data_IF_748387794828
#
_entry.id   IF_748387794828
#
_cell.length_a   1.000
_cell.length_b   1.000
_cell.length_c   1.000
_cell.angle_alpha   90.00
_cell.angle_beta   90.00
_cell.angle_gamma   90.00
#
_symmetry.space_group_name_H-M   'P 1'
#
loop_
_entity.id
_entity.type
_entity.pdbx_description
1 polymer ?
#
# COMPACT_ATOMS: atom_id res chain seq x y z
N UNK A 1 16.02 14.52 12.78
CA UNK A 1 15.95 13.97 11.79
C UNK A 1 15.05 13.66 11.08
N UNK A 2 15.13 13.73 9.31
CA UNK A 2 13.60 13.95 8.53
C UNK A 2 13.85 12.51 7.43
N UNK A 3 13.08 11.27 7.59
CA UNK A 3 13.14 10.87 6.93
C UNK A 3 11.67 10.53 5.85
N UNK A 4 12.02 10.84 4.27
CA UNK A 4 11.20 10.58 3.16
C UNK A 4 11.25 9.45 2.88
N UNK A 5 9.67 9.27 2.40
CA UNK A 5 9.42 7.41 2.08
C UNK A 5 9.00 7.65 0.41
N UNK A 6 9.57 7.59 -0.31
CA UNK A 6 9.04 7.62 -1.79
C UNK A 6 8.15 6.26 -2.10
N UNK A 7 6.79 6.25 -2.07
CA UNK A 7 6.16 5.22 -1.62
C UNK A 7 4.56 5.30 -3.09
N UNK A 8 4.01 3.50 -3.39
CA UNK A 8 2.87 3.61 -3.51
C UNK A 8 2.01 2.79 -2.95
N UNK A 9 1.00 3.08 -3.00
CA UNK A 9 0.05 1.72 -2.21
C UNK A 9 -0.34 0.72 -2.74
N UNK A 10 -0.32 0.72 -4.05
CA UNK A 10 -0.30 -0.69 -5.06
C UNK A 10 1.25 -1.41 -4.69
N UNK A 11 2.03 -1.06 -4.19
CA UNK A 11 3.44 -1.83 -4.35
C UNK A 11 3.30 -2.36 -3.17
N UNK A 12 3.74 -3.82 -3.22
CA UNK A 12 3.33 -4.82 -1.85
C UNK A 12 4.48 -4.58 -1.32
N UNK A 13 5.90 -4.43 -1.61
CA UNK A 13 7.59 -4.10 -1.02
C UNK A 13 7.08 -2.70 0.10
N UNK A 14 6.43 -1.73 -0.34
CA UNK A 14 6.12 -0.64 0.24
C UNK A 14 6.01 -0.99 1.50
N UNK A 15 4.65 -1.73 2.11
CA UNK A 15 3.59 -2.24 2.88
C UNK A 15 4.96 -2.87 4.18
N UNK A 16 4.96 -3.47 3.30
CA UNK A 16 6.64 -4.45 4.00
C UNK A 16 7.11 -3.52 4.58
N UNK A 17 7.89 -2.29 3.52
CA UNK A 17 9.32 -1.83 4.07
C UNK A 17 8.87 -0.98 5.33
N UNK A 18 7.14 -0.35 5.38
CA UNK A 18 6.82 0.27 6.39
C UNK A 18 6.88 -0.40 7.86
N UNK A 19 6.35 -1.70 7.29
CA UNK A 19 6.77 -2.94 8.77
C UNK A 19 8.13 -2.88 9.20
N UNK A 20 9.09 -2.82 8.69
CA UNK A 20 10.26 -3.10 8.68
C UNK A 20 10.75 -1.57 9.39
N UNK A 21 10.67 -0.73 9.07
CA UNK A 21 10.81 0.59 9.17
C UNK A 21 10.36 0.96 10.94
N UNK A 22 9.16 0.47 11.20
CA UNK A 22 8.38 0.53 12.25
C UNK A 22 9.03 -0.33 13.57
N UNK A 23 9.94 -1.37 13.12
CA UNK A 23 10.49 -2.55 13.90
C UNK A 23 11.72 -1.64 14.44
N UNK A 24 12.50 -1.36 13.17
CA UNK A 24 13.64 -0.53 13.07
C UNK A 24 13.74 0.62 14.12
N UNK A 25 12.57 1.27 14.24
CA UNK A 25 12.35 2.58 15.19
C UNK A 25 11.84 1.97 16.07
N UNK A 26 11.51 1.21 16.62
CA UNK A 26 10.93 0.21 17.94
C UNK A 26 12.27 0.14 18.93
N UNK A 27 13.39 -0.87 17.93
CA UNK A 27 14.42 -0.97 18.50
C UNK A 27 15.41 -0.06 18.85
N UNK A 28 15.50 1.07 17.97
CA UNK A 28 16.28 2.24 17.92
C UNK A 28 15.75 2.83 19.59
N UNK A 29 14.57 3.33 19.49
CA UNK A 29 13.87 4.02 20.73
C UNK A 29 13.93 5.35 21.00
N UNK A 30 15.17 5.71 20.33
CA UNK A 30 15.08 7.32 20.69
C UNK A 30 14.90 8.16 19.50
N UNK A 31 13.26 7.92 19.56
CA UNK A 31 12.77 8.36 18.00
C UNK A 31 12.15 9.62 17.85
N UNK A 32 12.29 10.60 19.24
CA UNK A 32 11.83 11.71 19.32
C UNK A 32 12.19 12.89 18.12
N UNK A 33 13.23 12.96 17.89
CA UNK A 33 13.59 13.55 16.52
C UNK A 33 13.76 13.06 15.28
N UNK A 34 12.79 12.31 14.97
CA UNK A 34 12.58 11.14 14.11
C UNK A 34 11.61 12.16 13.17
N UNK A 35 11.30 12.34 12.08
CA UNK A 35 10.37 13.00 11.23
C UNK A 35 9.83 12.23 10.10
N UNK A 36 8.86 11.55 9.76
CA UNK A 36 8.70 10.71 8.81
C UNK A 36 7.38 10.98 7.67
N UNK A 37 8.00 11.07 6.68
CA UNK A 37 6.71 11.61 5.52
C UNK A 37 7.03 11.14 4.32
N UNK A 38 5.90 10.85 4.27
CA UNK A 38 5.51 9.99 2.74
C UNK A 38 5.15 11.06 1.80
N UNK A 39 6.30 10.72 0.67
CA UNK A 39 6.01 11.13 -1.01
C UNK A 39 5.39 9.67 -1.70
N UNK A 40 4.20 10.11 -2.75
CA UNK A 40 4.08 9.79 -3.73
C UNK A 40 4.82 9.76 -5.04
N UNK A 41 4.61 8.19 -5.42
CA UNK A 41 5.34 8.05 -6.68
C UNK A 41 4.46 6.80 -7.27
N UNK A 42 3.57 7.31 -8.24
CA UNK A 42 2.75 6.12 -8.80
C UNK A 42 3.79 5.16 -10.13
N UNK A 43 3.29 4.03 -9.34
CA UNK A 43 4.19 2.87 -10.72
C UNK A 43 3.13 2.93 -11.85
N UNK A 44 1.69 3.20 -11.57
CA UNK A 44 1.08 2.98 -13.25
C UNK A 44 0.26 4.10 -13.06
N UNK A 45 0.43 5.07 -13.17
CA UNK A 45 -0.49 6.62 -13.19
C UNK A 45 -1.70 6.45 -14.44
N UNK A 46 -1.33 5.59 -15.34
CA UNK A 46 -2.19 5.49 -16.48
C UNK A 46 -3.20 4.22 -16.41
N UNK A 47 -3.14 3.61 -15.11
CA UNK A 47 -3.66 2.30 -15.05
C UNK A 47 -5.40 2.59 -14.63
N UNK A 48 -6.48 2.01 -15.20
CA UNK A 48 -7.96 2.51 -14.81
C UNK A 48 -8.13 1.64 -14.15
N UNK A 49 -8.85 1.84 -13.40
CA UNK A 49 -9.16 1.10 -11.87
C UNK A 49 -10.42 -0.12 -12.64
N UNK A 50 -10.00 -0.99 -12.42
CA UNK A 50 -11.03 -2.45 -12.44
C UNK A 50 -11.94 -3.22 -11.50
N UNK A 51 -12.73 -2.59 -10.75
CA UNK A 51 -13.11 -3.70 -10.08
C UNK A 51 -13.20 -4.62 -9.48
N UNK A 52 -13.48 -5.59 -10.89
CA UNK A 52 -14.17 -6.94 -11.46
C UNK A 52 -12.30 -7.56 -11.85
N UNK A 53 -11.83 -6.63 -11.74
CA UNK A 53 -10.50 -7.11 -12.21
C UNK A 53 -9.41 -8.66 -10.95
N UNK A 54 -8.68 -9.24 -11.26
CA UNK A 54 -7.43 -9.90 -10.92
C UNK A 54 -6.19 -9.63 -10.77
N UNK A 55 -5.70 -9.33 -9.93
CA UNK A 55 -4.41 -8.68 -9.46
C UNK A 55 -2.62 -9.52 -10.18
N UNK A 56 -3.35 -10.87 -10.21
CA UNK A 56 -2.61 -11.80 -11.15
C UNK A 56 -2.52 -11.58 -12.53
N UNK A 57 -3.81 -11.43 -13.34
CA UNK A 57 -3.86 -11.09 -14.70
C UNK A 57 -3.30 -9.58 -15.20
N UNK A 58 -3.61 -8.75 -14.06
CA UNK A 58 -2.75 -7.46 -14.31
C UNK A 58 -1.37 -7.39 -14.09
N UNK A 59 -0.76 -8.38 -13.28
CA UNK A 59 0.71 -8.64 -13.23
C UNK A 59 1.11 -9.20 -14.37
N UNK A 60 0.33 -9.97 -14.92
CA UNK A 60 0.66 -10.81 -16.21
C UNK A 60 0.51 -10.01 -17.28
N UNK A 61 -0.38 -9.24 -17.72
CA UNK A 61 -0.36 -8.33 -18.71
C UNK A 61 0.70 -7.32 -18.83
N UNK A 62 0.71 -6.72 -17.43
CA UNK A 62 1.62 -5.37 -17.48
C UNK A 62 3.19 -6.12 -17.43
N UNK A 63 4.13 -7.01 -16.97
CA UNK A 63 5.04 -7.74 -17.16
C UNK A 63 4.84 -8.69 -18.53
N UNK A 64 3.89 -8.93 -19.54
CA UNK A 64 4.33 -9.63 -20.04
C UNK A 64 4.74 -10.94 -19.87
N UNK A 65 4.05 -11.50 -18.88
CA UNK A 65 4.55 -12.90 -18.16
C UNK A 65 3.24 -13.59 -18.43
N UNK A 66 3.59 -14.86 -17.94
CA UNK A 66 2.32 -15.91 -17.85
C UNK A 66 1.98 -15.74 -16.32
N UNK A 67 0.06 -16.47 -16.33
CA UNK A 67 -0.40 -15.79 -15.34
C UNK A 67 0.04 -17.07 -14.30
N UNK A 68 0.54 -17.92 -14.61
CA UNK A 68 1.26 -18.87 -13.49
C UNK A 68 2.32 -18.14 -12.69
N UNK A 69 2.86 -17.46 -12.77
CA UNK A 69 4.42 -16.83 -13.43
C UNK A 69 3.97 -15.71 -12.11
N UNK A 70 2.54 -14.98 -12.22
CA UNK A 70 2.64 -14.10 -11.86
C UNK A 70 2.07 -14.71 -10.62
N UNK A 71 1.07 -15.33 -10.45
CA UNK A 71 0.71 -16.13 -9.30
C UNK A 71 1.29 -16.53 -8.59
N UNK A 72 2.87 -16.88 -8.75
CA UNK A 72 4.05 -17.26 -8.16
C UNK A 72 4.76 -16.04 -7.58
N UNK A 73 5.17 -15.33 -8.41
CA UNK A 73 5.22 -13.84 -7.61
C UNK A 73 4.50 -13.16 -6.64
N UNK A 74 2.91 -13.30 -6.71
CA UNK A 74 2.42 -12.62 -5.43
C UNK A 74 2.37 -14.21 -4.14
N UNK A 75 2.59 -15.32 -5.02
CA UNK A 75 2.48 -16.00 -3.56
C UNK A 75 3.68 -15.75 -2.79
N UNK A 76 5.02 -15.91 -3.80
CA UNK A 76 6.32 -15.47 -3.01
C UNK A 76 6.51 -13.99 -1.88
N UNK A 77 5.78 -12.74 -2.55
CA UNK A 77 5.63 -11.71 -1.70
C UNK A 77 4.62 -11.48 -0.69
N UNK A 78 3.56 -12.59 -0.36
CA UNK A 78 3.00 -13.07 0.58
C UNK A 78 2.95 -13.64 1.61
N UNK A 79 4.33 -14.52 1.24
CA UNK A 79 5.18 -15.33 2.29
C UNK A 79 6.01 -14.13 3.05
N UNK A 80 7.21 -13.51 1.97
CA UNK A 80 7.72 -12.25 2.88
C UNK A 80 6.87 -11.14 3.78
N UNK A 81 5.68 -11.00 3.15
CA UNK A 81 4.59 -10.27 4.27
C UNK A 81 3.92 -10.45 5.46
N UNK A 82 3.82 -12.21 5.28
CA UNK A 82 3.56 -13.09 6.46
C UNK A 82 4.87 -13.09 7.65
N UNK A 83 6.06 -12.96 6.92
CA UNK A 83 7.27 -13.13 8.03
C UNK A 83 7.18 -11.32 8.86
N UNK A 84 6.65 -10.52 8.20
CA UNK A 84 7.05 -9.04 9.20
C UNK A 84 5.41 -9.12 9.35
N UNK A 85 4.84 -9.94 9.90
CA UNK A 85 3.20 -10.10 10.43
C UNK A 85 1.82 -9.60 9.61
N UNK A 86 1.99 -9.31 8.33
CA UNK A 86 0.92 -8.90 7.41
C UNK A 86 0.58 -9.67 6.78
N UNK A 87 -0.76 -10.12 6.41
CA UNK A 87 -1.77 -11.12 6.07
C UNK A 87 -2.11 -10.23 4.31
N UNK A 88 -1.68 -10.70 3.80
CA UNK A 88 -1.88 -10.70 2.13
C UNK A 88 -2.74 -11.24 1.65
N UNK A 89 -4.25 -10.41 1.01
CA UNK A 89 -4.65 -11.32 0.04
C UNK A 89 -5.28 -11.01 -1.16
N UNK A 90 -3.93 -11.39 -1.71
CA UNK A 90 -3.89 -10.64 -3.04
C UNK A 90 -4.89 -11.05 -4.49
N UNK A 91 -5.05 -12.56 -4.00
CA UNK A 91 -6.48 -12.99 -4.61
C UNK A 91 -7.56 -12.36 -4.59
N UNK A 92 -8.05 -11.23 -3.58
CA UNK A 92 -9.39 -10.47 -3.70
C UNK A 92 -8.53 -8.65 -3.61
N UNK A 93 -7.41 -8.91 -4.08
CA UNK A 93 -6.69 -7.32 -4.31
C UNK A 93 -7.47 -6.67 -5.49
N UNK A 94 -8.10 -5.33 -5.56
CA UNK A 94 -8.43 -5.16 -6.77
C UNK A 94 -7.35 -3.91 -7.34
N UNK A 95 -7.08 -4.09 -8.74
CA UNK A 95 -6.25 -3.13 -9.56
C UNK A 95 -7.07 -2.32 -9.43
N UNK A 96 -6.35 -1.04 -9.01
CA UNK A 96 -7.02 0.36 -8.90
C UNK A 96 -5.79 1.62 -9.12
N UNK A 97 -6.23 2.29 -9.64
CA UNK A 97 -5.07 3.82 -9.69
C UNK A 97 -5.39 4.26 -8.52
N UNK A 98 -3.86 4.87 -7.69
CA UNK A 98 -3.59 5.33 -6.63
C UNK A 98 -3.55 6.42 -6.33
N UNK A 99 -4.14 7.35 -7.53
CA UNK A 99 -3.85 8.81 -7.34
C UNK A 99 -4.70 9.82 -6.03
N UNK A 100 -6.13 8.96 -6.01
CA UNK A 100 -6.84 9.28 -5.06
C UNK A 100 -6.37 9.11 -3.45
N UNK A 101 -6.14 8.02 -3.52
CA UNK A 101 -5.50 7.29 -2.29
C UNK A 101 -4.21 8.11 -1.71
N UNK A 102 -3.40 8.99 -2.60
CA UNK A 102 -2.10 9.60 -2.44
C UNK A 102 -3.16 10.97 -2.06
N UNK A 103 -3.59 11.81 -2.64
CA UNK A 103 -4.47 12.76 -2.28
C UNK A 103 -4.83 12.82 -1.01
N UNK A 104 -5.61 11.49 -0.76
CA UNK A 104 -6.11 11.01 0.74
C UNK A 104 -5.08 10.98 1.82
N UNK A 105 -3.91 10.65 1.62
CA UNK A 105 -2.44 10.38 2.36
C UNK A 105 -1.96 11.63 2.75
N UNK A 106 -1.98 12.76 1.69
CA UNK A 106 -1.65 14.25 1.93
C UNK A 106 -2.49 15.07 2.18
N UNK A 107 -3.82 14.50 2.53
CA UNK A 107 -4.87 15.50 3.32
C UNK A 107 -5.07 15.48 4.54
N UNK A 108 -4.45 13.84 4.97
CA UNK A 108 -4.13 13.27 6.15
C UNK A 108 -3.01 13.94 6.96
N UNK A 109 -1.92 14.42 6.16
CA UNK A 109 -0.84 14.65 6.51
C UNK A 109 -1.18 16.63 7.34
N UNK A 110 -1.74 16.73 6.61
CA UNK A 110 -2.34 17.96 7.12
C UNK A 110 -3.01 17.96 8.44
N UNK A 111 -3.31 16.97 8.82
CA UNK A 111 -4.10 16.67 10.53
C UNK A 111 -3.02 15.61 11.74
N UNK A 112 -1.86 15.73 10.83
CA UNK A 112 -0.93 14.62 11.80
C UNK A 112 -1.32 13.61 11.39
N UNK A 113 -1.96 13.09 10.57
CA UNK A 113 -2.47 11.25 10.35
C UNK A 113 -1.57 10.89 9.13
N UNK A 114 -0.45 11.01 8.81
CA UNK A 114 -0.36 10.38 7.88
C UNK A 114 0.16 9.12 7.75
N UNK A 115 0.84 8.92 8.83
CA UNK A 115 1.32 7.21 9.12
C UNK A 115 -0.08 6.31 8.82
N UNK A 116 -0.80 7.19 10.33
CA UNK A 116 -1.81 6.18 10.47
C UNK A 116 -2.45 6.22 8.73
N UNK A 117 -2.92 6.92 7.82
CA UNK A 117 -3.51 7.44 6.96
C UNK A 117 -3.06 5.90 5.72
N UNK A 118 -1.58 5.84 5.87
CA UNK A 118 -1.21 5.29 4.66
C UNK A 118 -0.93 3.45 5.37
N UNK A 119 -1.51 3.44 6.90
CA UNK A 119 -1.60 1.95 7.05
C UNK A 119 -2.83 1.24 6.81
N UNK A 120 -3.96 2.32 6.99
CA UNK A 120 -5.20 1.87 6.40
C UNK A 120 -5.49 1.80 4.85
N UNK A 121 -4.65 2.65 4.04
CA UNK A 121 -4.62 2.50 3.08
C UNK A 121 -3.74 1.13 2.64
N UNK A 122 -2.92 0.55 3.08
CA UNK A 122 -2.08 -0.93 2.72
C UNK A 122 -2.75 -1.52 3.23
N UNK A 123 -3.54 -1.22 4.00
CA UNK A 123 -4.35 -2.26 4.52
C UNK A 123 -5.62 -3.02 3.75
N UNK A 124 -6.24 -2.28 3.12
CA UNK A 124 -7.72 -1.84 2.30
C UNK A 124 -7.26 -2.45 0.85
N UNK A 125 -6.00 -2.43 0.49
CA UNK A 125 -5.44 -2.77 -0.81
C UNK A 125 -4.82 -4.55 -0.73
N UNK A 126 -3.71 -4.48 0.41
CA UNK A 126 -3.28 -5.83 0.35
C UNK A 126 -4.05 -6.89 1.02
N UNK A 127 -4.77 -6.70 2.55
CA UNK A 127 -5.35 -7.49 3.43
C UNK A 127 -6.83 -7.71 3.10
N UNK A 128 -7.66 -6.07 2.75
CA UNK A 128 -8.77 -6.14 2.73
C UNK A 128 -9.90 -6.36 1.23
N UNK A 129 -9.02 -6.10 0.66
CA UNK A 129 -9.65 -6.03 -1.03
C UNK A 129 -10.41 -4.76 -1.29
N UNK A 130 -10.46 -4.02 -0.65
CA UNK A 130 -10.83 -2.77 -0.79
C UNK A 130 -10.87 -2.15 -2.15
N UNK A 131 -11.23 -1.24 -2.82
CA UNK A 131 -10.87 -0.22 -4.03
C UNK A 131 -10.38 1.17 -3.36
N UNK A 132 -9.42 1.22 -3.32
CA UNK A 132 -8.94 2.78 -2.67
C UNK A 132 -8.92 3.71 -3.76
N UNK A 133 -9.47 3.42 -5.46
CA UNK A 133 -9.92 4.21 -5.79
C UNK A 133 -11.57 5.14 -5.64
N UNK A 134 -11.97 4.27 -4.72
CA UNK A 134 -13.57 4.62 -4.73
C UNK A 134 -13.54 5.74 -3.09
N UNK A 135 -14.10 6.63 -3.64
CA UNK A 135 -14.25 7.30 -2.25
C UNK A 135 -15.36 7.47 -1.50
N UNK A 136 -15.89 6.31 -1.54
CA UNK A 136 -16.36 6.20 -0.41
C UNK A 136 -15.89 5.41 0.36
N UNK A 137 -14.65 4.42 -0.16
CA UNK A 137 -13.64 3.66 0.83
C UNK A 137 -12.77 4.78 1.77
N UNK A 138 -12.39 5.85 0.94
CA UNK A 138 -11.92 7.03 1.62
C UNK A 138 -12.34 7.51 2.43
N UNK A 139 -13.32 7.61 2.26
CA UNK A 139 -14.50 8.49 3.75
C UNK A 139 -14.62 7.68 4.46
N UNK A 140 -14.77 6.60 4.70
CA UNK A 140 -15.02 5.40 5.62
C UNK A 140 -13.48 5.30 6.39
N UNK A 141 -12.51 4.86 5.52
CA UNK A 141 -11.30 5.30 6.24
C UNK A 141 -11.32 6.73 6.99
N UNK A 142 -11.29 8.16 6.40
CA UNK A 142 -11.60 9.16 7.34
C UNK A 142 -12.13 9.36 8.40
N UNK A 143 -13.67 8.39 8.33
CA UNK A 143 -13.79 8.24 9.69
C UNK A 143 -13.16 7.65 11.18
N UNK A 144 -11.81 7.05 10.43
CA UNK A 144 -11.03 5.66 11.36
C UNK A 144 -10.02 6.61 12.22
N UNK A 145 -9.65 7.81 11.78
CA UNK A 145 -8.56 8.67 11.71
C UNK A 145 -9.10 9.88 12.67
#
# INVERSE_FOLDING_TARGET
>A
VEIEIWSDIMCPFCYIGKRKLEQALAEYGQTEDIHISWKSYQLSPDLVTDPKGNLNEYLARHKNIAIEQAAQMNTQVSAMAANEGLKYNLNQAIPANTAKAHQFSHLAKTYGKQHEAEELLFAAYFTEGKNVDDIAVLIDMASQL
#
